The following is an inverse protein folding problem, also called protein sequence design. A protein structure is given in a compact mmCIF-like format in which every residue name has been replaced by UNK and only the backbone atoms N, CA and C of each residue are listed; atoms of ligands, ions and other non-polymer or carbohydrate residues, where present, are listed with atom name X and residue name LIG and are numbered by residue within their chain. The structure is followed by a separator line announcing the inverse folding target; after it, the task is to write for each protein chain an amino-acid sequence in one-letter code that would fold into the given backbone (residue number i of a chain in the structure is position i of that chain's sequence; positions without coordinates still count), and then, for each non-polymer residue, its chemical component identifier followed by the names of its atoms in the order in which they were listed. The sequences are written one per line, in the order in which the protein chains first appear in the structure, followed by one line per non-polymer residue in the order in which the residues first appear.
data_IF_490935347006
#
_entry.id   IF_490935347006
#
_cell.length_a   1.000
_cell.length_b   1.000
_cell.length_c   1.000
_cell.angle_alpha   90.00
_cell.angle_beta   90.00
_cell.angle_gamma   90.00
#
_symmetry.space_group_name_H-M   'P 1'
#
loop_
_entity.id
_entity.type
_entity.pdbx_description
1 polymer ?
#
# COMPACT_ATOMS: atom_id res chain seq x y z
N UNK A 1 -15.88 -0.95 -7.41
CA UNK A 1 -14.51 -0.68 -6.79
C UNK A 1 -13.30 0.06 -7.65
N UNK A 2 -12.21 0.52 -6.71
CA UNK A 2 -11.22 1.53 -7.43
C UNK A 2 -10.46 -0.02 -7.87
N UNK A 3 -9.78 0.75 -9.04
CA UNK A 3 -8.18 -0.28 -9.59
C UNK A 3 -7.17 1.13 -9.39
N UNK A 4 -6.13 0.50 -8.97
CA UNK A 4 -4.80 1.12 -8.38
C UNK A 4 -2.98 1.26 -8.67
N UNK A 5 -3.20 1.15 -9.84
CA UNK A 5 -1.79 0.87 -10.13
C UNK A 5 -0.69 1.10 -8.98
N UNK A 6 0.10 0.62 -9.13
CA UNK A 6 1.01 0.82 -8.61
C UNK A 6 2.99 0.51 -9.06
N UNK A 7 3.78 1.58 -8.43
CA UNK A 7 4.71 1.74 -9.17
C UNK A 7 6.14 1.73 -7.36
N UNK A 8 6.75 0.57 -7.63
CA UNK A 8 7.61 0.11 -6.89
C UNK A 8 8.99 0.84 -6.99
N UNK A 9 9.39 2.47 -6.02
CA UNK A 9 10.53 3.10 -6.21
C UNK A 9 11.56 2.36 -5.27
N UNK A 10 13.16 2.19 -6.30
CA UNK A 10 14.00 1.46 -5.54
C UNK A 10 15.67 2.30 -6.20
N UNK A 11 16.21 2.70 -5.24
CA UNK A 11 17.31 3.48 -6.01
C UNK A 11 17.09 4.57 -7.23
N UNK A 12 15.76 5.16 -6.95
CA UNK A 12 15.04 6.11 -8.07
C UNK A 12 14.49 5.34 -9.63
N UNK A 13 14.36 4.40 -9.58
CA UNK A 13 13.78 3.20 -10.68
C UNK A 13 12.65 2.86 -10.40
N UNK A 14 11.68 2.42 -11.64
CA UNK A 14 10.52 1.74 -11.25
C UNK A 14 10.78 0.08 -11.24
N UNK A 15 10.77 -0.47 -10.34
CA UNK A 15 11.16 -1.91 -10.51
C UNK A 15 9.67 -2.57 -10.01
N UNK A 16 10.25 -4.08 -9.49
CA UNK A 16 9.29 -4.93 -9.06
C UNK A 16 9.93 -6.00 -8.18
N UNK A 17 9.63 -6.20 -7.25
CA UNK A 17 10.29 -7.38 -5.82
C UNK A 17 9.59 -8.72 -6.38
N UNK A 18 10.34 -9.82 -6.14
CA UNK A 18 9.33 -11.55 -6.34
C UNK A 18 8.94 -11.68 -4.64
N UNK A 19 7.79 -11.66 -4.11
CA UNK A 19 7.22 -11.57 -2.81
C UNK A 19 8.02 -10.76 -2.07
N UNK A 20 9.06 -9.89 -2.20
CA UNK A 20 9.65 -8.79 -1.25
C UNK A 20 11.22 -9.16 -1.60
N UNK A 21 11.13 -9.99 -2.56
CA UNK A 21 12.90 -10.30 -2.24
C UNK A 21 13.85 -8.93 -2.91
N UNK A 22 14.70 -8.91 -2.26
CA UNK A 22 15.37 -7.73 -2.94
C UNK A 22 16.34 -8.42 -3.59
N UNK A 23 16.82 -9.28 -3.89
CA UNK A 23 17.56 -10.44 -4.54
C UNK A 23 17.03 -10.83 -5.80
N UNK A 24 15.81 -10.18 -6.03
CA UNK A 24 15.03 -10.55 -7.22
C UNK A 24 14.42 -9.83 -7.84
N UNK A 25 14.73 -8.80 -8.48
CA UNK A 25 14.47 -7.40 -8.94
C UNK A 25 14.37 -7.71 -9.85
N UNK A 26 13.26 -7.18 -10.29
CA UNK A 26 12.98 -6.85 -11.90
C UNK A 26 12.75 -5.29 -12.46
N UNK A 27 13.41 -4.97 -13.07
CA UNK A 27 13.67 -3.22 -13.17
C UNK A 27 12.73 -3.21 -14.71
N UNK A 28 12.09 -2.33 -14.69
CA UNK A 28 10.70 -1.91 -15.38
C UNK A 28 11.19 -0.69 -16.07
N UNK A 29 11.32 0.63 -15.45
CA UNK A 29 11.66 2.08 -15.71
C UNK A 29 12.94 2.67 -15.10
N UNK A 30 13.69 3.93 -15.79
CA UNK A 30 14.61 4.25 -15.28
C UNK A 30 13.66 6.12 -15.20
N UNK A 31 12.69 5.77 -15.80
CA UNK A 31 11.90 7.05 -15.67
C UNK A 31 10.70 7.19 -14.63
N UNK A 32 10.32 7.47 -13.51
CA UNK A 32 9.43 6.77 -12.96
C UNK A 32 8.46 7.90 -12.93
N UNK A 33 8.69 9.23 -13.68
CA UNK A 33 7.51 10.06 -13.81
C UNK A 33 7.02 9.85 -15.29
N UNK A 34 7.63 9.80 -16.23
CA UNK A 34 7.05 8.90 -17.39
C UNK A 34 6.22 7.57 -17.34
N UNK A 35 6.62 6.95 -15.97
CA UNK A 35 5.78 5.91 -15.99
C UNK A 35 4.59 5.85 -15.52
N UNK A 36 4.82 7.01 -14.56
CA UNK A 36 3.28 7.03 -13.61
C UNK A 36 2.62 8.12 -14.81
N UNK A 37 2.87 9.24 -15.72
CA UNK A 37 1.82 9.53 -16.39
C UNK A 37 1.54 8.55 -17.75
N UNK A 38 2.32 7.95 -17.84
CA UNK A 38 1.55 6.61 -18.76
C UNK A 38 0.19 5.69 -17.87
N UNK A 39 -0.14 5.34 -16.61
CA UNK A 39 -0.89 5.08 -15.99
C UNK A 39 -2.05 6.10 -15.44
N UNK A 40 -1.48 7.40 -15.98
CA UNK A 40 -2.97 8.54 -15.79
C UNK A 40 -3.42 8.60 -17.32
N UNK A 41 -2.36 8.17 -18.42
CA UNK A 41 -3.05 8.34 -19.86
C UNK A 41 -4.25 6.80 -19.77
N UNK A 42 -3.81 6.17 -19.85
CA UNK A 42 -4.52 4.71 -19.64
C UNK A 42 -5.67 4.78 -18.47
N UNK A 43 -5.94 6.00 -17.98
CA UNK A 43 -7.35 6.25 -16.94
C UNK A 43 -7.30 5.29 -15.67
N UNK A 44 -6.24 5.75 -15.18
CA UNK A 44 -6.00 5.49 -13.61
C UNK A 44 -6.99 6.65 -12.85
N UNK A 45 -7.28 6.62 -12.16
CA UNK A 45 -8.15 7.26 -11.45
C UNK A 45 -7.27 7.91 -9.86
N UNK A 46 -6.11 7.21 -9.24
CA UNK A 46 -5.39 7.07 -8.48
C UNK A 46 -4.03 6.24 -8.75
N UNK A 47 -2.98 6.40 -8.75
CA UNK A 47 -1.75 5.90 -8.28
C UNK A 47 -1.23 5.33 -6.98
N UNK A 48 -0.55 4.53 -6.89
CA UNK A 48 0.42 3.74 -5.23
C UNK A 48 1.59 3.80 -6.02
N UNK A 49 2.47 4.35 -4.31
CA UNK A 49 3.93 4.50 -4.77
C UNK A 49 4.05 3.65 -3.92
N UNK A 50 5.27 2.91 -3.84
CA UNK A 50 5.82 2.15 -2.83
C UNK A 50 7.77 2.69 -2.54
N UNK A 51 8.05 3.31 -1.55
CA UNK A 51 9.23 3.47 -1.38
C UNK A 51 10.06 2.31 -0.86
N UNK A 52 10.42 1.03 -1.73
CA UNK A 52 11.06 0.54 -0.93
C UNK A 52 12.93 0.89 -0.75
N UNK A 53 13.58 1.81 -0.81
CA UNK A 53 14.57 2.20 -0.05
C UNK A 53 13.97 2.54 1.65
N UNK A 54 13.67 3.40 1.45
CA UNK A 54 12.50 3.83 3.31
C UNK A 54 11.90 2.76 3.50
N UNK A 55 11.47 1.46 3.00
CA UNK A 55 10.91 0.65 3.68
C UNK A 55 11.38 -0.15 3.98
N UNK A 56 13.06 -0.43 3.51
CA UNK A 56 14.00 -1.48 4.14
C UNK A 56 14.86 -0.73 5.48
N UNK A 57 15.43 0.85 4.88
CA UNK A 57 16.15 1.67 5.62
C UNK A 57 15.57 2.82 6.49
N UNK A 58 14.57 2.95 6.38
CA UNK A 58 14.40 3.95 6.78
C UNK A 58 14.54 5.30 5.82
N UNK A 59 14.92 5.22 5.35
CA UNK A 59 15.81 6.72 4.31
C UNK A 59 14.68 7.02 3.21
N UNK A 60 14.67 8.60 3.46
CA UNK A 60 14.03 9.02 2.02
C UNK A 60 14.75 9.09 0.68
N UNK A 61 15.31 8.23 0.33
CA UNK A 61 15.91 7.70 -0.98
C UNK A 61 15.12 8.20 -2.04
N UNK A 62 13.79 8.33 -2.01
CA UNK A 62 13.16 8.23 -3.41
C UNK A 62 12.64 9.36 -3.18
N UNK A 63 12.24 10.37 -2.77
CA UNK A 63 11.53 11.66 -2.69
C UNK A 63 11.73 12.57 -3.53
N UNK A 64 12.96 13.05 -4.29
CA UNK A 64 12.80 13.71 -5.48
C UNK A 64 11.94 12.99 -6.45
N UNK A 65 12.40 11.59 -6.43
CA UNK A 65 11.36 11.00 -7.62
C UNK A 65 9.71 11.41 -7.28
N UNK A 66 9.47 10.98 -6.03
CA UNK A 66 7.84 11.51 -5.20
C UNK A 66 7.38 12.60 -5.63
N UNK A 67 8.24 13.59 -5.46
CA UNK A 67 7.87 15.32 -5.83
C UNK A 67 7.35 15.59 -7.11
N UNK A 68 8.62 14.92 -7.63
CA UNK A 68 8.15 14.77 -9.27
C UNK A 68 6.96 14.14 -10.07
N UNK A 69 6.37 13.12 -9.19
CA UNK A 69 5.19 12.53 -9.90
C UNK A 69 3.90 13.21 -9.38
N UNK A 70 4.05 13.71 -7.61
CA UNK A 70 2.76 14.37 -7.31
C UNK A 70 2.78 15.82 -8.01
N UNK A 71 4.07 16.28 -8.41
CA UNK A 71 3.78 17.93 -9.15
C UNK A 71 3.20 17.78 -10.93
N UNK A 72 3.69 16.57 -11.37
CA UNK A 72 3.20 16.19 -12.57
C UNK A 72 1.90 15.88 -12.75
N UNK A 73 1.60 14.99 -12.08
CA UNK A 73 0.01 13.99 -11.87
C UNK A 73 -0.98 14.87 -11.57
N UNK A 74 -2.52 14.86 -11.99
CA UNK A 74 -3.26 14.95 -11.66
C UNK A 74 -4.13 14.35 -10.81
N UNK A 75 -4.01 13.78 -11.00
CA UNK A 75 -4.73 12.21 -10.33
C UNK A 75 -3.86 12.08 -8.76
N UNK A 76 -4.94 11.75 -7.71
CA UNK A 76 -4.34 11.28 -6.35
C UNK A 76 -3.48 10.69 -6.57
N UNK A 77 -2.16 11.08 -5.76
CA UNK A 77 -1.00 9.89 -5.23
C UNK A 77 -1.46 9.59 -3.69
N UNK A 78 -1.02 7.73 -3.49
CA UNK A 78 -0.77 7.76 -1.99
C UNK A 78 0.63 6.75 -2.43
N UNK A 79 1.37 7.28 -0.82
CA UNK A 79 2.66 6.61 -0.75
C UNK A 79 2.83 5.93 0.55
N UNK A 80 3.20 4.83 0.39
CA UNK A 80 3.62 3.30 1.16
C UNK A 80 5.88 3.34 1.26
N UNK A 81 5.61 2.60 2.60
CA UNK A 81 7.15 2.64 2.84
C UNK A 81 7.85 3.34 3.49
N UNK A 82 8.81 3.32 4.69
CA UNK A 82 9.38 4.29 5.03
C UNK A 82 8.68 4.93 6.25
N UNK A 83 7.31 5.23 6.28
CA UNK A 83 6.37 6.01 7.09
C UNK A 83 6.85 5.70 8.84
N UNK A 84 7.42 6.09 9.26
CA UNK A 84 7.75 5.82 10.67
C UNK A 84 7.59 6.56 11.63
N UNK A 85 7.22 7.83 11.37
CA UNK A 85 6.96 9.28 11.85
C UNK A 85 5.76 9.91 12.08
N UNK A 86 5.18 10.91 12.73
CA UNK A 86 4.34 11.53 12.32
C UNK A 86 4.90 12.96 11.22
N UNK A 87 6.11 13.42 11.41
CA UNK A 87 6.91 14.44 10.62
C UNK A 87 6.94 14.27 9.74
N UNK A 88 7.32 12.43 9.11
CA UNK A 88 7.58 12.32 7.80
C UNK A 88 6.32 12.13 7.32
N UNK A 89 4.91 11.79 8.17
CA UNK A 89 3.65 11.40 7.66
C UNK A 89 3.62 13.23 7.13
N UNK A 90 3.44 13.91 7.90
CA UNK A 90 2.92 15.32 7.64
C UNK A 90 3.87 15.73 6.48
N UNK A 91 4.97 15.92 6.17
CA UNK A 91 5.88 15.84 5.12
C UNK A 91 5.95 15.25 3.89
N UNK A 92 5.01 14.10 3.64
CA UNK A 92 4.57 13.83 2.58
C UNK A 92 3.37 14.38 1.90
N UNK A 93 2.53 14.38 3.05
CA UNK A 93 0.95 15.42 2.70
C UNK A 93 1.27 16.61 3.01
N UNK A 94 2.39 17.65 2.87
CA UNK A 94 2.74 18.77 2.67
C UNK A 94 3.36 18.52 1.19
N UNK A 95 3.86 17.24 0.97
CA UNK A 95 5.04 17.21 -0.63
C UNK A 95 3.50 17.25 -1.74
N UNK A 96 2.56 17.45 -1.54
CA UNK A 96 1.25 16.85 -2.37
C UNK A 96 0.44 15.40 -2.35
N UNK A 97 1.29 15.02 -1.77
CA UNK A 97 0.84 13.23 -1.45
C UNK A 97 -0.63 13.34 -0.97
N UNK A 98 -1.92 12.84 -1.62
CA UNK A 98 -2.91 12.63 -1.10
C UNK A 98 -3.33 11.58 0.32
N UNK A 99 -3.01 10.94 0.38
CA UNK A 99 -2.51 9.80 1.62
C UNK A 99 -1.34 8.84 1.59
N UNK A 100 -1.07 8.74 3.06
CA UNK A 100 0.29 7.97 3.28
C UNK A 100 0.01 6.89 4.15
N UNK A 101 0.83 5.66 3.81
CA UNK A 101 0.62 4.35 4.26
C UNK A 101 1.55 4.33 5.48
N UNK A 102 0.86 3.35 6.78
CA UNK A 102 1.71 3.12 7.69
C UNK A 102 1.77 1.62 7.71
N UNK A 103 2.88 1.29 7.85
CA UNK A 103 2.90 -0.14 8.05
C UNK A 103 3.58 -0.49 9.52
N UNK A 104 4.54 -0.70 9.56
CA UNK A 104 4.87 -1.11 11.27
C UNK A 104 4.78 -0.18 11.87
N UNK A 105 4.52 1.17 11.71
CA UNK A 105 4.62 2.40 12.57
C UNK A 105 2.65 1.67 13.18
N UNK A 106 1.82 1.22 12.68
CA UNK A 106 0.44 1.15 12.81
C UNK A 106 0.40 -0.55 13.81
N UNK A 107 1.51 -0.91 13.81
CA UNK A 107 1.76 -2.40 14.99
C UNK A 107 2.58 -1.73 15.76
N UNK A 108 3.48 -1.01 15.89
CA UNK A 108 4.50 -0.50 16.67
C UNK A 108 4.06 0.52 17.70
N UNK A 109 3.30 1.40 17.17
CA UNK A 109 2.92 3.02 17.75
C UNK A 109 1.20 2.97 17.45
N UNK A 110 0.03 2.13 17.34
CA UNK A 110 -1.18 2.39 16.50
C UNK A 110 -1.52 3.75 17.26
N UNK A 111 -1.46 4.61 18.22
CA UNK A 111 -2.12 5.96 18.67
C UNK A 111 -1.48 6.78 17.83
N UNK A 112 -0.35 6.68 17.74
CA UNK A 112 0.14 7.87 16.93
C UNK A 112 -0.48 7.77 15.52
N UNK A 113 -1.24 6.91 15.03
CA UNK A 113 -1.69 6.42 13.19
C UNK A 113 -2.86 6.84 13.37
N UNK A 114 -3.69 6.69 14.99
CA UNK A 114 -4.88 7.41 15.09
C UNK A 114 -4.53 8.43 15.59
N UNK A 115 -3.99 9.54 16.59
CA UNK A 115 -3.44 10.62 15.85
C UNK A 115 -3.45 11.50 15.17
N UNK A 116 -2.54 11.15 14.25
CA UNK A 116 -2.43 11.58 12.93
C UNK A 116 -3.56 11.24 11.57
N UNK A 117 -4.37 10.12 12.26
CA UNK A 117 -5.96 10.09 11.18
C UNK A 117 -6.51 11.25 11.36
N UNK A 118 -7.10 11.53 13.05
CA UNK A 118 -7.82 12.36 13.25
C UNK A 118 -7.11 13.95 13.61
N UNK A 119 -5.88 14.17 13.00
CA UNK A 119 -5.50 15.41 12.68
C UNK A 119 -5.79 15.81 11.01
N UNK A 120 -5.43 14.36 9.93
CA UNK A 120 -5.77 14.31 8.63
C UNK A 120 -6.72 13.52 8.17
N UNK A 121 -7.85 14.18 8.16
CA UNK A 121 -9.52 12.72 7.94
C UNK A 121 -9.06 12.79 6.71
N UNK A 122 -9.01 11.09 6.40
CA UNK A 122 -9.22 10.86 5.03
C UNK A 122 -7.88 10.57 4.63
N UNK A 123 -6.74 10.56 5.15
CA UNK A 123 -5.24 10.56 4.27
C UNK A 123 -4.63 9.61 5.31
N UNK A 124 -5.01 8.92 5.96
CA UNK A 124 -3.91 8.05 6.67
C UNK A 124 -4.58 6.68 6.30
N UNK A 125 -3.80 5.76 5.72
CA UNK A 125 -4.09 4.30 5.73
C UNK A 125 -3.03 3.31 6.41
N UNK A 126 -3.82 2.20 6.84
CA UNK A 126 -2.81 1.20 7.78
C UNK A 126 -2.65 0.62 6.61
N UNK A 127 -1.62 0.23 6.48
CA UNK A 127 -1.07 -1.15 5.22
C UNK A 127 -0.74 -2.60 6.06
N UNK A 128 -1.22 -3.22 5.99
CA UNK A 128 -1.32 -4.44 7.32
C UNK A 128 -0.66 -5.73 6.32
N UNK A 129 0.38 -5.78 6.14
CA UNK A 129 1.07 -7.16 5.27
C UNK A 129 1.38 -8.46 5.97
N UNK A 130 0.87 -9.22 5.62
CA UNK A 130 0.35 -10.41 6.32
C UNK A 130 1.26 -11.69 5.63
N UNK A 131 1.41 -12.98 6.24
CA UNK A 131 2.44 -13.91 5.75
C UNK A 131 1.28 -15.01 6.60
N UNK A 132 0.62 -15.64 5.95
CA UNK A 132 0.20 -17.14 6.96
C UNK A 132 -0.52 -16.50 8.05
N UNK A 133 -1.07 -15.36 7.45
CA UNK A 133 -2.00 -14.42 8.54
C UNK A 133 -1.96 -13.53 9.59
N UNK A 134 -0.41 -13.88 10.08
CA UNK A 134 0.37 -13.10 10.39
C UNK A 134 1.16 -11.52 9.90
N UNK A 135 1.11 -10.62 11.09
CA UNK A 135 1.38 -9.10 10.22
C UNK A 135 2.94 -9.27 9.89
N UNK A 136 3.59 -9.04 9.08
CA UNK A 136 5.01 -8.60 8.91
C UNK A 136 5.22 -7.14 8.82
N UNK A 137 6.85 -6.60 9.12
CA UNK A 137 7.07 -5.39 9.14
C UNK A 137 8.67 -5.15 8.76
N UNK A 138 8.58 -3.93 8.61
CA UNK A 138 9.97 -3.31 7.95
C UNK A 138 10.11 -4.27 6.43
N UNK A 139 9.52 -4.00 5.76
CA UNK A 139 9.62 -4.39 4.20
C UNK A 139 9.66 -5.80 4.31
N UNK A 140 8.85 -6.51 4.90
CA UNK A 140 8.58 -7.89 4.89
C UNK A 140 9.76 -8.97 5.59
N UNK A 141 10.97 -8.21 6.73
CA UNK A 141 11.85 -8.76 6.95
C UNK A 141 11.81 -9.35 8.13
N UNK A 142 11.17 -8.72 9.06
CA UNK A 142 10.51 -9.33 10.35
C UNK A 142 8.82 -9.72 10.22
N UNK A 143 8.66 -10.99 11.13
CA UNK A 143 7.38 -11.95 11.12
C UNK A 143 6.82 -11.44 13.12
N UNK A 144 5.74 -10.98 13.08
CA UNK A 144 4.81 -10.97 14.21
C UNK A 144 4.28 -11.82 14.46
N UNK A 145 3.73 -11.39 15.82
CA UNK A 145 2.69 -13.26 16.27
C UNK A 145 1.53 -12.34 16.20
N UNK A 146 1.14 -11.11 15.95
CA UNK A 146 -0.21 -10.19 15.79
C UNK A 146 -0.97 -11.34 14.62
N UNK A 147 -1.97 -11.48 15.01
CA UNK A 147 -2.92 -11.72 13.84
C UNK A 147 -3.22 -10.70 12.75
N UNK A 148 -3.30 -10.86 11.89
CA UNK A 148 -3.74 -9.18 10.95
C UNK A 148 -5.10 -8.82 11.03
N UNK A 149 -6.01 -9.88 11.35
CA UNK A 149 -7.31 -9.44 11.84
C UNK A 149 -7.78 -8.66 12.73
N UNK A 150 -6.65 -8.89 13.93
CA UNK A 150 -6.51 -8.32 15.50
C UNK A 150 -6.20 -7.22 14.64
N UNK A 151 -4.99 -6.59 14.19
CA UNK A 151 -4.71 -5.50 13.60
C UNK A 151 -5.99 -4.44 12.97
N UNK A 152 -6.56 -5.03 12.14
CA UNK A 152 -7.71 -4.26 11.48
C UNK A 152 -8.54 -3.93 13.07
N UNK A 153 -9.16 -4.83 13.37
CA UNK A 153 -9.83 -4.55 14.71
C UNK A 153 -9.48 -3.40 15.52
N UNK A 154 -8.58 -3.55 15.58
CA UNK A 154 -7.88 -2.26 16.31
C UNK A 154 -8.17 -0.81 15.72
N UNK A 155 -7.88 -0.53 14.76
CA UNK A 155 -8.54 0.68 13.55
C UNK A 155 -9.92 0.73 13.08
N UNK A 156 -11.23 -0.12 13.23
CA UNK A 156 -11.86 -0.18 12.99
C UNK A 156 -13.23 1.09 13.62
N UNK A 157 -12.63 1.66 14.35
CA UNK A 157 -13.16 2.50 15.00
C UNK A 157 -12.46 4.02 14.62
N UNK A 158 -10.99 3.90 13.93
CA UNK A 158 -10.55 5.21 13.99
C UNK A 158 -10.79 6.00 12.57
N UNK A 159 -10.51 6.95 12.46
CA UNK A 159 -10.73 7.91 10.95
C UNK A 159 -9.33 8.03 10.09
N UNK A 160 -8.92 6.82 10.01
CA UNK A 160 -8.50 6.38 8.63
C UNK A 160 -9.07 6.12 7.75
N UNK A 161 -8.42 6.26 5.95
CA UNK A 161 -9.10 6.21 5.28
C UNK A 161 -9.37 4.79 4.47
N UNK A 162 -8.84 3.53 4.94
CA UNK A 162 -8.84 2.66 4.63
C UNK A 162 -7.91 1.88 5.04
N UNK A 163 -7.99 0.29 4.88
CA UNK A 163 -6.80 -0.68 5.18
C UNK A 163 -6.27 -1.58 3.76
N UNK A 164 -5.32 -1.15 3.46
CA UNK A 164 -4.71 -1.93 2.90
C UNK A 164 -4.19 -3.53 3.18
N UNK A 165 -4.61 -4.27 2.62
CA UNK A 165 -4.32 -5.95 2.75
C UNK A 165 -4.05 -6.69 1.73
N UNK A 166 -2.08 -6.78 2.40
CA UNK A 166 -1.36 -7.46 1.36
C UNK A 166 -1.31 -8.70 1.54
N UNK A 167 -1.34 -10.10 0.98
CA UNK A 167 -0.49 -11.47 0.90
C UNK A 167 0.35 -11.00 0.61
N UNK A 168 1.30 -11.43 1.40
CA UNK A 168 3.01 -11.35 1.04
C UNK A 168 3.15 -12.65 -0.01
N UNK A 169 2.36 -13.89 0.32
CA UNK A 169 2.58 -15.48 -0.17
C UNK A 169 1.86 -15.27 -1.64
N UNK A 170 1.06 -14.11 -1.98
CA UNK A 170 0.65 -14.22 -3.68
C UNK A 170 0.88 -12.89 -4.33
N UNK A 171 1.65 -12.06 -3.70
CA UNK A 171 2.39 -10.86 -3.89
C UNK A 171 3.57 -11.35 -4.88
N UNK A 172 3.55 -10.21 -6.42
CA UNK A 172 4.38 -10.98 -7.47
C UNK A 172 4.20 -12.01 -8.21
N UNK A 173 3.52 -12.69 -7.66
CA UNK A 173 2.88 -14.27 -7.99
C UNK A 173 2.50 -14.35 -9.83
N UNK A 174 1.37 -13.61 -9.79
CA UNK A 174 0.30 -13.63 -10.83
C UNK A 174 -0.60 -15.12 -10.46
N UNK A 175 -0.92 -15.26 -9.28
CA UNK A 175 -0.99 -16.87 -8.67
C UNK A 175 -3.04 -16.67 -8.44
N UNK A 176 -3.00 -15.40 -7.92
CA UNK A 176 -4.30 -14.44 -7.74
C UNK A 176 -4.70 -13.91 -6.49
N UNK A 177 -5.18 -13.29 -6.06
CA UNK A 177 -5.55 -12.87 -4.59
C UNK A 177 -6.11 -13.87 -3.48
N UNK A 178 -5.90 -13.58 -2.48
CA UNK A 178 -6.41 -14.30 -1.28
C UNK A 178 -7.33 -13.62 -0.80
N UNK A 179 -8.50 -14.22 -1.46
CA UNK A 179 -9.74 -13.81 -1.35
C UNK A 179 -10.54 -13.98 -0.28
N UNK A 180 -10.29 -15.32 0.63
CA UNK A 180 -10.32 -15.90 1.28
C UNK A 180 -9.51 -14.84 2.82
N UNK A 181 -9.16 -14.91 2.97
CA UNK A 181 -7.98 -13.87 3.32
C UNK A 181 -8.49 -12.34 3.99
N UNK A 182 -9.03 -11.94 2.90
CA UNK A 182 -9.66 -10.30 2.30
C UNK A 182 -11.38 -10.82 2.51
N UNK A 183 -12.14 -11.75 2.60
CA UNK A 183 -13.27 -11.77 3.71
C UNK A 183 -12.70 -11.48 5.14
N UNK A 184 -12.19 -12.34 5.54
CA UNK A 184 -11.95 -12.00 6.92
C UNK A 184 -11.34 -10.66 7.93
N UNK A 185 -10.22 -9.95 6.38
CA UNK A 185 -9.98 -8.97 7.11
C UNK A 185 -11.45 -7.41 6.96
N UNK A 186 -11.95 -7.80 5.61
CA UNK A 186 -13.51 -6.98 5.66
C UNK A 186 -14.38 -7.26 6.72
N UNK A 187 -14.20 -8.57 6.80
CA UNK A 187 -15.16 -8.78 8.23
C UNK A 187 -14.79 -8.67 9.44
N UNK A 188 -13.36 -7.92 10.06
CA UNK A 188 -12.87 -7.45 10.84
C UNK A 188 -12.51 -5.77 11.38
N UNK A 189 -12.78 -4.91 10.23
CA UNK A 189 -13.22 -4.06 10.52
C UNK A 189 -14.23 -2.98 9.55
N UNK A 190 -15.03 -2.18 10.07
CA UNK A 190 -15.71 -1.40 9.64
C UNK A 190 -14.80 -0.10 8.16
N UNK A 191 -13.57 -0.26 8.48
CA UNK A 191 -13.25 0.54 8.05
C UNK A 191 -12.76 -0.12 6.07
N UNK A 192 -12.79 0.58 4.70
CA UNK A 192 -12.71 0.19 3.57
C UNK A 192 -11.31 -0.76 3.89
N UNK A 193 -11.60 -1.72 2.97
CA UNK A 193 -10.43 -2.11 2.74
C UNK A 193 -9.98 -2.46 1.29
N UNK A 194 -8.81 -2.12 0.97
CA UNK A 194 -8.02 -2.08 -0.85
C UNK A 194 -7.22 -3.68 0.00
N UNK A 195 -7.22 -4.15 -1.73
CA UNK A 195 -6.74 -5.51 -1.75
C UNK A 195 -5.29 -5.37 -2.11
N UNK A 196 -4.21 -6.34 -1.91
CA UNK A 196 -2.81 -6.32 -2.99
C UNK A 196 -2.48 -7.67 -2.27
N UNK A 197 -1.74 -7.88 -3.79
CA UNK A 197 -0.80 -8.87 -4.01
C UNK A 197 -1.30 -10.08 -4.90
N UNK A 198 -0.86 -10.64 -5.91
CA UNK A 198 -1.56 -11.78 -6.61
C UNK A 198 -2.31 -11.83 -7.62
N UNK A 199 -3.05 -10.33 -7.90
CA UNK A 199 -3.99 -10.00 -9.40
C UNK A 199 -2.70 -10.49 -10.37
N UNK A 200 -3.14 -11.16 -11.09
CA UNK A 200 -2.79 -11.57 -12.48
C UNK A 200 -3.66 -12.05 -13.81
N UNK A 201 -4.61 -12.00 -13.80
CA UNK A 201 -5.82 -11.56 -15.08
C UNK A 201 -6.95 -10.69 -14.65
N UNK A 202 -7.76 -10.69 -15.67
CA UNK A 202 -9.18 -9.66 -15.53
C UNK A 202 -10.20 -10.94 -14.58
N UNK A 203 -10.22 -12.42 -14.58
CA UNK A 203 -11.03 -13.03 -13.79
C UNK A 203 -10.71 -12.74 -11.95
N UNK A 204 -9.32 -12.40 -11.97
CA UNK A 204 -9.09 -12.10 -10.39
C UNK A 204 -9.60 -10.49 -10.04
N UNK A 205 -9.73 -9.95 -11.23
CA UNK A 205 -10.29 -8.55 -10.42
C UNK A 205 -11.91 -8.78 -10.86
N UNK A 206 -12.46 -9.91 -11.32
CA UNK A 206 -14.19 -10.22 -11.32
C UNK A 206 -14.56 -10.99 -9.95
N UNK A 207 -13.55 -11.61 -9.61
CA UNK A 207 -13.62 -12.24 -8.10
C UNK A 207 -13.06 -11.12 -7.12
N UNK A 208 -12.53 -10.24 -6.78
CA UNK A 208 -12.48 -9.62 -5.86
C UNK A 208 -13.90 -8.22 -6.05
N UNK A 209 -14.23 -7.92 -6.99
CA UNK A 209 -15.62 -7.05 -7.65
C UNK A 209 -16.62 -8.31 -6.47
N UNK A 210 -16.83 -9.30 -6.16
CA UNK A 210 -17.42 -10.22 -5.69
C UNK A 210 -17.42 -9.35 -4.09
N UNK A 211 -16.21 -9.03 -3.78
CA UNK A 211 -16.07 -8.64 -2.12
C UNK A 211 -16.17 -7.11 -1.60
N UNK A 212 -16.68 -6.63 -3.22
CA UNK A 212 -17.17 -5.54 -2.69
C UNK A 212 -17.83 -4.81 -1.76
N UNK A 213 -19.70 -5.84 -2.10
CA UNK A 213 -20.55 -5.55 -0.71
C UNK A 213 -19.72 -5.57 0.47
N UNK A 214 -18.62 -6.40 0.42
CA UNK A 214 -18.27 -6.86 2.28
C UNK A 214 -17.13 -5.72 2.61
N UNK A 215 -17.02 -4.66 1.65
CA UNK A 215 -16.02 -3.74 2.20
C UNK A 215 -14.77 -3.49 1.83
N UNK A 216 -14.65 -4.71 0.72
CA UNK A 216 -13.26 -4.53 -0.37
C UNK A 216 -13.71 -3.45 -1.45
N UNK A 217 -13.08 -2.35 -1.40
CA UNK A 217 -13.44 -0.91 -2.19
C UNK A 217 -12.10 -1.03 -3.45
N UNK A 218 -11.07 -1.58 -3.00
CA UNK A 218 -10.19 -1.12 -4.12
C UNK A 218 -9.70 -2.24 -4.06
N UNK A 219 -8.55 -2.03 -5.23
CA UNK A 219 -7.35 -3.16 -5.66
C UNK A 219 -5.94 -2.81 -5.97
N UNK A 220 -4.82 -3.00 -5.45
CA UNK A 220 -3.65 -2.54 -6.08
C UNK A 220 -3.16 -3.34 -6.96
N UNK A 221 -2.84 -2.98 -7.79
CA UNK A 221 -2.27 -4.00 -9.34
C UNK A 221 -0.87 -3.39 -9.35
N UNK A 222 0.18 -4.10 -9.60
CA UNK A 222 1.17 -3.55 -9.70
C UNK A 222 2.04 -4.50 -11.54
N UNK A 223 1.36 -5.05 -12.05
CA UNK A 223 1.41 -5.70 -13.12
C UNK A 223 0.14 -5.94 -14.23
#
# INVERSE_FOLDING_TARGET
MQIIPAIDLLGGACVRLHQGDYDQVTRFSDDPVSQAMSWQEQGASRLHLVDLDGARSGQPINDAAVRAITETLSIPVQLGGGVRSAERAEELLECGLERVILGTVALEQPELVVQLAERHPGRIIVGIDARHGKVATRGWLENSTTEATALATRFSESAIAAIISTDISTDGTLAGPNLDALRQMAAASSVPVIASGGVGCMADLLALLALEPLGVEGVIVGR
#
